data_IF_645339689582
#
_entry.id   IF_645339689582
#
_cell.length_a   1.000
_cell.length_b   1.000
_cell.length_c   1.000
_cell.angle_alpha   90.00
_cell.angle_beta   90.00
_cell.angle_gamma   90.00
#
_symmetry.space_group_name_H-M   'P 1'
#
loop_
_entity.id
_entity.type
_entity.pdbx_description
1 polymer ?
#
# COMPACT_ATOMS: atom_id res chain seq x y z
N UNK A 1 11.03 -9.08 10.69
CA UNK A 1 12.23 -9.01 11.66
C UNK A 1 11.78 -7.91 12.55
N UNK A 2 12.09 -8.21 13.84
CA UNK A 2 11.95 -7.40 14.96
C UNK A 2 13.09 -5.98 15.03
N UNK A 3 12.71 -5.03 14.69
CA UNK A 3 13.77 -3.69 14.44
C UNK A 3 13.42 -2.58 15.64
N UNK A 4 14.01 -2.01 16.14
CA UNK A 4 13.84 -0.45 16.58
C UNK A 4 13.96 0.30 15.50
N UNK A 5 12.99 1.31 15.34
CA UNK A 5 13.19 2.47 14.09
C UNK A 5 14.04 3.37 14.71
N UNK A 6 14.41 3.56 16.21
CA UNK A 6 15.24 5.10 16.81
C UNK A 6 16.22 4.15 17.42
N UNK A 7 17.11 3.22 16.97
CA UNK A 7 17.84 2.62 18.35
C UNK A 7 18.76 3.69 19.39
N UNK A 8 18.98 5.00 18.53
CA UNK A 8 19.68 5.94 19.13
C UNK A 8 19.09 6.37 20.51
N UNK A 9 17.63 6.44 20.54
CA UNK A 9 17.28 6.66 21.76
C UNK A 9 17.94 6.18 23.10
N UNK A 10 18.81 4.74 22.81
CA UNK A 10 19.46 3.80 24.21
C UNK A 10 19.91 4.98 24.69
N UNK A 11 20.85 5.87 24.20
CA UNK A 11 21.93 6.64 24.53
C UNK A 11 21.29 8.02 25.69
N UNK A 12 19.90 7.82 25.70
CA UNK A 12 19.52 8.47 27.16
C UNK A 12 19.39 7.57 28.50
N UNK A 13 19.82 6.15 28.42
CA UNK A 13 19.73 5.29 29.23
C UNK A 13 20.60 5.72 30.81
N UNK A 14 22.01 6.74 30.50
CA UNK A 14 22.37 7.20 31.73
C UNK A 14 21.48 8.05 31.92
N UNK A 15 21.23 8.92 31.72
CA UNK A 15 20.19 10.20 31.50
C UNK A 15 20.15 10.53 33.46
N UNK A 16 19.16 9.59 33.78
CA UNK A 16 18.63 9.50 35.56
C UNK A 16 19.76 9.94 36.38
N UNK A 17 21.13 9.02 35.48
CA UNK A 17 22.64 9.13 36.54
C UNK A 17 23.00 10.58 36.54
N UNK A 18 23.26 10.54 35.67
CA UNK A 18 23.76 12.06 34.91
C UNK A 18 22.80 13.25 35.17
N UNK A 19 21.49 13.65 35.34
CA UNK A 19 21.14 14.06 36.47
C UNK A 19 20.91 13.69 37.68
N UNK A 20 21.55 13.05 38.37
CA UNK A 20 21.49 12.93 39.82
C UNK A 20 22.74 13.72 39.98
N UNK A 21 23.87 13.37 39.36
CA UNK A 21 25.14 13.60 39.38
C UNK A 21 25.52 14.94 39.29
N UNK A 22 24.45 16.04 38.27
CA UNK A 22 25.03 17.56 38.05
C UNK A 22 24.16 18.06 38.78
N UNK A 23 22.37 17.76 38.92
CA UNK A 23 21.37 18.30 39.51
C UNK A 23 21.58 18.85 41.18
N UNK A 24 21.82 19.70 41.57
CA UNK A 24 21.59 20.16 43.18
C UNK A 24 20.25 19.02 43.76
N UNK A 25 20.48 18.68 44.96
CA UNK A 25 19.30 17.82 45.64
C UNK A 25 18.66 18.75 45.99
N UNK A 26 17.37 18.64 45.40
CA UNK A 26 16.11 18.97 45.38
C UNK A 26 15.78 19.20 46.68
N UNK A 27 16.06 20.46 47.24
CA UNK A 27 16.24 20.60 48.65
C UNK A 27 14.21 20.59 49.11
N UNK A 28 13.44 19.77 49.39
CA UNK A 28 12.28 19.68 49.48
C UNK A 28 11.97 20.51 51.14
N UNK A 29 12.12 21.73 50.71
CA UNK A 29 12.28 22.53 52.46
C UNK A 29 10.87 22.56 52.63
N UNK A 30 10.25 22.09 52.21
CA UNK A 30 8.64 21.78 52.64
C UNK A 30 8.27 20.23 52.73
N UNK A 31 8.13 19.60 54.47
CA UNK A 31 7.37 17.81 53.92
C UNK A 31 5.98 17.78 53.11
N UNK A 32 6.23 17.48 52.19
CA UNK A 32 5.14 16.53 51.65
C UNK A 32 3.89 16.48 51.66
N UNK A 33 3.48 16.34 53.07
CA UNK A 33 2.73 16.55 54.27
C UNK A 33 2.74 17.21 55.49
N UNK A 34 2.05 18.42 55.67
CA UNK A 34 2.11 19.06 56.32
C UNK A 34 0.56 18.49 57.62
N UNK A 35 1.02 17.49 58.10
CA UNK A 35 0.06 17.06 58.98
C UNK A 35 -0.02 17.53 60.67
N UNK A 36 -0.88 18.68 60.63
CA UNK A 36 -1.01 19.39 62.23
C UNK A 36 -1.22 18.46 63.30
N UNK A 37 -1.38 17.31 62.98
CA UNK A 37 -1.78 16.33 64.00
C UNK A 37 -0.19 15.04 64.68
N UNK A 38 0.78 15.31 63.88
CA UNK A 38 1.65 14.47 64.49
C UNK A 38 2.56 14.54 65.53
N UNK A 39 2.49 16.19 65.83
CA UNK A 39 2.77 16.78 66.76
C UNK A 39 2.49 15.85 68.48
N UNK A 40 0.70 15.39 68.27
CA UNK A 40 0.76 14.79 69.17
C UNK A 40 0.80 13.32 69.64
N UNK A 41 1.61 12.84 68.50
CA UNK A 41 1.91 11.26 68.65
C UNK A 41 3.23 11.26 69.40
N UNK A 42 4.06 12.30 69.63
CA UNK A 42 5.21 12.48 69.62
C UNK A 42 5.47 12.25 71.80
N UNK A 43 4.55 11.79 72.05
CA UNK A 43 4.69 11.28 73.40
C UNK A 43 6.10 9.96 73.72
N UNK A 44 6.46 9.84 74.55
CA UNK A 44 8.30 9.31 74.57
C UNK A 44 8.45 8.02 74.17
N UNK A 45 8.35 7.56 72.76
CA UNK A 45 8.60 6.70 72.24
C UNK A 45 9.18 7.24 70.30
N UNK A 46 10.26 8.03 70.39
CA UNK A 46 11.08 8.96 69.32
C UNK A 46 11.85 7.73 68.03
N UNK A 47 10.65 6.62 67.88
CA UNK A 47 10.32 6.06 66.99
C UNK A 47 10.17 6.55 65.72
N UNK A 48 10.30 7.22 64.97
CA UNK A 48 10.00 7.74 63.22
C UNK A 48 9.96 6.59 62.90
N UNK A 49 8.63 6.16 62.22
CA UNK A 49 8.71 4.87 61.66
C UNK A 49 9.18 5.14 60.17
N UNK A 50 10.39 5.19 60.07
CA UNK A 50 11.04 4.91 58.89
C UNK A 50 10.91 3.99 58.50
N UNK A 51 10.51 3.76 57.39
CA UNK A 51 9.85 1.96 56.53
C UNK A 51 11.56 2.36 56.03
N UNK A 52 13.01 1.35 56.47
CA UNK A 52 14.00 1.40 55.86
C UNK A 52 13.79 0.77 54.82
N UNK A 53 13.66 0.57 53.88
CA UNK A 53 13.59 -0.18 52.76
C UNK A 53 14.74 0.05 52.02
N UNK A 54 15.71 -1.16 51.83
CA UNK A 54 16.95 -0.84 50.96
C UNK A 54 16.88 0.00 49.66
N UNK A 55 17.66 1.01 49.76
CA UNK A 55 18.11 1.57 48.66
C UNK A 55 17.63 1.43 46.71
N UNK A 56 17.92 -0.12 46.86
CA UNK A 56 17.59 -0.62 45.36
C UNK A 56 16.16 -1.15 45.11
N UNK A 57 15.13 -1.61 46.19
CA UNK A 57 13.90 -1.80 46.28
C UNK A 57 13.09 -0.12 46.15
N UNK A 58 13.20 0.62 46.53
CA UNK A 58 13.05 1.87 46.10
C UNK A 58 13.48 3.01 44.88
N UNK A 59 14.48 2.39 44.61
CA UNK A 59 15.10 2.97 43.03
C UNK A 59 14.15 1.93 41.66
N UNK A 60 14.68 0.45 41.43
CA UNK A 60 13.77 -0.87 41.13
C UNK A 60 12.92 0.13 40.33
N UNK A 61 11.56 0.80 40.92
CA UNK A 61 10.45 0.83 40.01
C UNK A 61 10.81 2.11 39.11
N UNK A 62 11.69 2.79 39.57
CA UNK A 62 11.51 4.21 38.28
C UNK A 62 12.85 3.94 37.37
N UNK A 63 13.61 3.00 37.83
CA UNK A 63 14.49 2.60 37.01
C UNK A 63 13.91 1.51 35.60
N UNK A 64 12.72 0.82 36.40
CA UNK A 64 11.44 0.16 35.25
C UNK A 64 11.13 0.84 34.53
N UNK A 65 10.22 2.00 34.83
CA UNK A 65 9.90 2.59 34.26
C UNK A 65 10.32 3.79 33.20
N UNK A 66 11.02 4.01 33.61
CA UNK A 66 12.77 4.81 32.32
C UNK A 66 12.73 4.21 31.29
N UNK A 67 12.95 2.28 31.69
CA UNK A 67 13.77 1.01 30.68
C UNK A 67 12.07 1.41 29.66
N UNK A 68 10.97 0.94 30.29
CA UNK A 68 9.43 1.09 29.50
C UNK A 68 9.47 2.38 28.61
N UNK A 69 9.61 3.45 29.62
CA UNK A 69 9.41 4.87 28.52
C UNK A 69 10.57 4.82 27.28
N UNK A 70 11.90 4.08 27.45
CA UNK A 70 13.02 3.93 26.30
C UNK A 70 12.49 2.73 25.49
N UNK A 71 12.09 2.24 25.90
CA UNK A 71 11.28 1.35 24.79
C UNK A 71 10.32 1.12 24.13
N UNK A 72 9.52 2.12 24.43
CA UNK A 72 8.37 2.34 23.72
C UNK A 72 8.95 3.83 23.07
N UNK A 73 9.41 4.72 23.22
CA UNK A 73 9.95 5.82 22.24
C UNK A 73 11.09 5.34 21.06
N UNK A 74 11.58 4.03 21.24
CA UNK A 74 12.59 3.77 20.44
C UNK A 74 11.37 3.34 19.52
N UNK A 75 10.43 2.59 19.40
CA UNK A 75 9.65 2.07 18.38
C UNK A 75 9.88 0.63 18.06
N UNK A 76 9.73 0.03 18.59
CA UNK A 76 9.46 -1.54 17.84
C UNK A 76 8.60 -1.61 17.54
N UNK A 77 8.90 -2.30 16.47
CA UNK A 77 8.46 -2.52 14.95
C UNK A 77 8.74 -4.32 14.51
N UNK A 78 7.58 -4.86 14.43
CA UNK A 78 7.39 -6.26 13.61
C UNK A 78 7.63 -5.47 12.01
N UNK A 79 8.54 -5.79 11.36
CA UNK A 79 8.55 -5.26 9.75
C UNK A 79 8.36 -6.93 9.47
N UNK A 80 7.61 -6.99 8.28
CA UNK A 80 7.11 -7.96 7.31
C UNK A 80 8.65 -8.40 6.49
N UNK A 81 8.40 -9.70 6.23
CA UNK A 81 9.29 -9.67 4.72
C UNK A 81 9.33 -8.87 4.05
N UNK A 82 10.79 -8.22 3.27
CA UNK A 82 10.37 -6.85 2.22
C UNK A 82 10.36 -8.01 0.87
N UNK A 83 8.93 -7.73 0.76
CA UNK A 83 8.55 -8.37 -0.74
C UNK A 83 9.46 -7.98 -1.72
N UNK A 84 10.04 -8.75 -2.31
CA UNK A 84 10.89 -8.53 -3.54
C UNK A 84 9.87 -7.58 -5.05
N UNK A 85 10.16 -6.76 -5.13
CA UNK A 85 9.68 -6.08 -6.48
C UNK A 85 10.13 -6.76 -7.14
N UNK A 86 9.80 -7.57 -8.19
CA UNK A 86 10.39 -8.71 -9.04
C UNK A 86 10.57 -7.60 -9.97
N UNK A 87 11.89 -6.93 -10.55
CA UNK A 87 11.75 -6.11 -11.19
C UNK A 87 12.07 -6.93 -12.80
N UNK A 88 12.00 -7.95 -13.30
CA UNK A 88 11.60 -8.62 -14.54
C UNK A 88 10.22 -8.11 -14.98
N UNK A 89 9.80 -7.60 -14.61
CA UNK A 89 7.62 -6.94 -15.16
C UNK A 89 8.20 -6.19 -16.43
N UNK A 90 6.90 -6.96 -17.44
CA UNK A 90 6.93 -5.82 -18.70
C UNK A 90 5.96 -4.78 -18.28
N UNK A 91 5.21 -4.00 -18.88
CA UNK A 91 4.51 -3.00 -18.46
C UNK A 91 2.97 -3.30 -19.39
N UNK A 92 2.36 -4.17 -19.27
CA UNK A 92 1.22 -4.70 -20.16
C UNK A 92 0.11 -3.70 -20.28
N UNK A 93 -0.36 -3.42 -20.72
CA UNK A 93 -1.57 -2.72 -21.25
C UNK A 93 -2.32 -3.03 -22.10
N UNK A 94 -3.96 -3.74 -21.11
CA UNK A 94 -4.63 -4.25 -22.25
C UNK A 94 -5.45 -3.50 -22.52
N UNK A 95 -6.19 -3.67 -23.34
CA UNK A 95 -7.52 -2.53 -24.26
C UNK A 95 -8.57 -3.44 -24.56
N UNK A 96 -9.74 -3.55 -24.15
CA UNK A 96 -10.61 -4.67 -23.80
C UNK A 96 -11.79 -3.87 -24.87
N UNK A 97 -12.40 -4.15 -25.62
CA UNK A 97 -13.72 -3.70 -26.32
C UNK A 97 -15.16 -3.99 -25.57
N UNK A 98 -15.46 -2.92 -25.47
CA UNK A 98 -16.98 -3.49 -24.37
C UNK A 98 -18.23 -3.28 -25.64
N UNK A 99 -18.21 -2.73 -26.84
CA UNK A 99 -19.14 -2.27 -27.68
C UNK A 99 -20.24 -2.99 -28.18
N UNK A 100 -21.28 -2.94 -28.36
CA UNK A 100 -22.09 -3.68 -29.05
C UNK A 100 -22.61 -4.93 -29.12
N UNK A 101 -21.16 -4.98 -30.14
CA UNK A 101 -20.64 -6.28 -30.67
C UNK A 101 -20.38 -7.42 -30.00
N UNK A 102 -19.52 -6.79 -28.47
CA UNK A 102 -19.00 -7.64 -27.63
C UNK A 102 -20.33 -8.63 -26.58
N UNK A 103 -21.77 -8.05 -26.76
CA UNK A 103 -22.40 -8.44 -26.05
C UNK A 103 -23.58 -10.35 -27.18
N UNK A 104 -23.02 -10.46 -27.97
CA UNK A 104 -23.22 -11.68 -28.69
C UNK A 104 -23.06 -12.78 -27.99
N UNK A 105 -24.30 -13.60 -27.81
CA UNK A 105 -24.23 -15.14 -27.16
C UNK A 105 -23.67 -15.63 -28.18
N UNK A 106 -22.67 -15.90 -28.51
CA UNK A 106 -22.01 -16.61 -29.45
C UNK A 106 -20.71 -17.58 -29.06
N UNK A 107 -20.33 -17.13 -28.22
CA UNK A 107 -19.11 -17.88 -27.55
C UNK A 107 -19.26 -19.07 -26.53
N UNK A 108 -18.59 -20.17 -26.14
CA UNK A 108 -18.84 -21.60 -25.81
C UNK A 108 -18.18 -21.14 -24.23
N UNK A 109 -18.10 -21.24 -23.45
CA UNK A 109 -17.14 -21.14 -22.00
C UNK A 109 -17.72 -22.62 -21.22
N UNK A 110 -16.64 -23.62 -21.43
CA UNK A 110 -16.66 -25.05 -20.82
C UNK A 110 -18.36 -25.85 -21.57
N UNK A 111 -19.53 -25.53 -20.75
CA UNK A 111 -20.27 -26.05 -21.50
C UNK A 111 -21.82 -24.99 -21.64
N UNK A 112 -21.52 -23.60 -21.10
CA UNK A 112 -22.47 -22.77 -21.17
C UNK A 112 -22.00 -21.62 -22.38
N UNK A 113 -23.39 -21.20 -23.27
CA UNK A 113 -23.12 -20.03 -23.92
C UNK A 113 -22.82 -18.82 -23.71
N UNK A 114 -22.30 -18.01 -23.38
CA UNK A 114 -21.54 -16.88 -23.05
C UNK A 114 -21.41 -15.94 -24.13
N UNK A 115 -21.26 -14.74 -24.02
CA UNK A 115 -20.76 -13.57 -24.59
C UNK A 115 -19.53 -13.16 -24.78
N UNK A 116 -19.22 -12.84 -25.86
CA UNK A 116 -17.93 -12.46 -25.84
C UNK A 116 -17.53 -11.70 -24.74
N UNK A 117 -17.42 -10.83 -24.39
CA UNK A 117 -17.42 -10.25 -23.53
C UNK A 117 -16.87 -10.93 -22.02
N UNK A 118 -18.21 -11.74 -21.58
CA UNK A 118 -17.90 -12.76 -20.82
C UNK A 118 -16.25 -13.86 -20.74
N UNK A 119 -16.61 -14.23 -22.24
CA UNK A 119 -15.29 -15.38 -22.79
C UNK A 119 -14.10 -14.82 -22.27
N UNK A 120 -13.86 -13.29 -23.23
CA UNK A 120 -12.83 -12.26 -23.11
C UNK A 120 -12.10 -12.12 -21.42
N UNK A 121 -13.19 -11.67 -20.56
CA UNK A 121 -13.61 -11.10 -19.04
C UNK A 121 -12.80 -12.98 -18.36
N UNK A 122 -13.17 -13.87 -18.80
CA UNK A 122 -12.38 -15.31 -18.25
C UNK A 122 -10.82 -15.36 -18.81
N UNK A 123 -10.83 -15.73 -20.02
CA UNK A 123 -9.43 -15.47 -20.62
C UNK A 123 -8.54 -15.03 -20.05
N UNK A 124 -8.88 -13.33 -20.16
CA UNK A 124 -7.60 -12.34 -19.62
C UNK A 124 -7.54 -12.07 -18.34
N UNK A 125 -8.32 -12.98 -17.57
CA UNK A 125 -8.93 -13.09 -16.24
C UNK A 125 -7.69 -13.50 -15.79
N UNK A 126 -7.77 -15.12 -16.30
CA UNK A 126 -6.67 -16.11 -15.82
C UNK A 126 -5.47 -15.70 -16.74
N UNK A 127 -5.21 -14.99 -17.78
CA UNK A 127 -3.71 -14.27 -18.16
C UNK A 127 -3.33 -13.69 -17.43
N UNK A 128 -3.71 -12.59 -16.52
CA UNK A 128 -3.72 -11.13 -15.60
C UNK A 128 -2.67 -11.97 -14.32
N UNK A 129 -4.09 -13.09 -13.98
CA UNK A 129 -3.54 -13.71 -12.18
C UNK A 129 -2.27 -14.40 -12.51
N UNK A 130 -1.81 -14.90 -13.76
CA UNK A 130 -0.56 -16.20 -14.28
C UNK A 130 0.16 -15.34 -14.18
N UNK A 131 0.74 -13.63 -14.24
CA UNK A 131 1.77 -13.15 -14.46
C UNK A 131 2.79 -12.60 -13.31
N UNK A 132 3.96 -13.16 -13.14
CA UNK A 132 4.56 -12.12 -11.84
C UNK A 132 5.42 -11.74 -12.43
N UNK A 133 5.15 -10.55 -11.67
CA UNK A 133 6.21 -9.40 -11.62
C UNK A 133 6.34 -8.06 -12.51
N UNK A 134 4.84 -8.69 -13.59
CA UNK A 134 4.36 -7.31 -14.76
C UNK A 134 3.66 -6.70 -13.96
N UNK A 135 3.80 -4.87 -14.74
CA UNK A 135 2.68 -4.24 -14.26
C UNK A 135 1.53 -4.04 -15.18
N UNK A 136 0.16 -4.50 -14.56
CA UNK A 136 -0.81 -4.29 -15.55
C UNK A 136 -1.52 -3.30 -15.49
N UNK A 137 -2.12 -2.94 -16.74
CA UNK A 137 -3.45 -1.43 -16.87
C UNK A 137 -4.52 -2.12 -17.69
N UNK A 138 -5.54 -1.55 -17.28
CA UNK A 138 -6.43 -1.71 -18.24
C UNK A 138 -7.40 -0.36 -18.65
N UNK A 139 -7.57 -0.80 -20.04
CA UNK A 139 -8.38 0.27 -21.10
C UNK A 139 -9.63 -0.28 -21.27
N UNK A 140 -10.51 0.29 -21.51
CA UNK A 140 -12.10 -0.17 -21.67
C UNK A 140 -12.08 0.67 -22.69
N UNK A 141 -12.65 -0.15 -23.82
CA UNK A 141 -13.30 1.23 -25.31
C UNK A 141 -14.42 0.71 -25.86
N UNK A 142 -14.84 1.67 -26.49
CA UNK A 142 -16.21 1.36 -27.32
C UNK A 142 -16.36 2.46 -28.57
N UNK A 143 -17.33 3.40 -27.99
CA UNK A 143 -17.15 4.87 -29.31
C UNK A 143 -16.13 6.01 -28.70
N UNK A 144 -15.79 5.39 -27.07
CA UNK A 144 -14.31 6.35 -26.64
C UNK A 144 -13.85 5.35 -25.54
N UNK A 145 -12.61 5.63 -25.69
CA UNK A 145 -11.24 5.06 -24.82
C UNK A 145 -11.12 5.71 -23.62
N UNK A 146 -11.19 4.58 -22.71
CA UNK A 146 -10.77 5.48 -21.57
C UNK A 146 -10.04 4.71 -20.14
N UNK A 147 -9.38 4.89 -19.66
CA UNK A 147 -8.26 4.16 -18.47
C UNK A 147 -9.20 3.74 -17.59
N UNK A 148 -9.09 2.38 -17.60
CA UNK A 148 -10.18 1.92 -16.24
C UNK A 148 -8.97 1.47 -15.03
N UNK A 149 -8.02 1.29 -15.26
CA UNK A 149 -6.89 1.01 -14.01
C UNK A 149 -5.71 1.55 -14.88
N UNK A 150 -5.03 2.40 -14.14
CA UNK A 150 -3.79 2.65 -15.04
C UNK A 150 -2.46 1.58 -14.55
N UNK A 151 -1.16 1.53 -14.83
CA UNK A 151 -0.41 0.55 -14.71
C UNK A 151 0.01 0.23 -13.24
N UNK A 152 -0.45 -0.90 -12.59
CA UNK A 152 -0.16 -1.67 -11.30
C UNK A 152 0.28 -2.79 -11.08
N UNK A 153 1.47 -3.03 -9.88
CA UNK A 153 1.55 -4.62 -9.27
C UNK A 153 0.56 -4.94 -9.04
N UNK A 154 -0.62 -4.76 -8.68
CA UNK A 154 -2.12 -4.94 -8.17
C UNK A 154 -3.04 -5.64 -9.38
N UNK A 155 -2.68 -7.04 -9.77
CA UNK A 155 -3.37 -7.66 -10.70
C UNK A 155 -5.33 -8.41 -10.54
N UNK A 156 -4.85 -8.55 -8.79
CA UNK A 156 -6.00 -8.86 -8.62
C UNK A 156 -7.40 -7.57 -8.33
N UNK A 157 -6.72 -6.18 -8.35
CA UNK A 157 -7.68 -4.77 -8.74
C UNK A 157 -7.95 -4.97 -9.84
N UNK A 158 -6.99 -4.87 -10.87
CA UNK A 158 -6.80 -5.19 -12.28
C UNK A 158 -8.25 -6.32 -12.77
N UNK A 159 -8.02 -7.57 -12.54
CA UNK A 159 -9.25 -8.33 -12.72
C UNK A 159 -10.38 -7.68 -12.18
N UNK A 160 -10.78 -7.69 -10.96
CA UNK A 160 -12.50 -7.17 -10.38
C UNK A 160 -12.74 -5.99 -11.10
N UNK A 161 -11.82 -5.07 -11.71
CA UNK A 161 -12.04 -3.93 -12.92
C UNK A 161 -12.63 -4.53 -14.18
N UNK A 162 -11.74 -5.82 -14.69
CA UNK A 162 -12.02 -6.63 -15.73
C UNK A 162 -13.58 -7.44 -15.94
N UNK A 163 -13.79 -8.03 -14.74
CA UNK A 163 -15.38 -8.48 -14.04
C UNK A 163 -16.29 -7.64 -14.07
N UNK A 164 -16.15 -6.59 -13.63
CA UNK A 164 -17.29 -5.37 -14.00
C UNK A 164 -17.23 -4.48 -14.80
N UNK A 165 -16.00 -4.79 -15.97
CA UNK A 165 -16.71 -4.12 -17.22
C UNK A 165 -18.20 -4.88 -17.51
N UNK A 166 -18.99 -3.90 -18.49
CA UNK A 166 -20.22 -3.98 -19.19
C UNK A 166 -20.28 -3.19 -19.88
N UNK A 167 -21.05 -3.79 -20.96
CA UNK A 167 -21.31 -3.32 -22.43
C UNK A 167 -22.17 -2.41 -22.19
N UNK A 168 -21.63 -1.10 -23.53
CA UNK A 168 -21.74 -0.04 -23.14
C UNK A 168 -21.25 1.08 -22.39
N UNK A 169 -20.21 0.59 -21.73
CA UNK A 169 -19.93 1.60 -20.47
C UNK A 169 -18.94 2.73 -21.34
N UNK A 170 -18.56 2.22 -22.51
CA UNK A 170 -17.90 2.82 -23.50
C UNK A 170 -18.36 3.52 -24.51
N UNK A 171 -19.84 3.08 -24.82
CA UNK A 171 -20.55 3.63 -25.70
C UNK A 171 -20.48 2.15 -26.96
N UNK A 172 -21.57 2.28 -27.72
CA UNK A 172 -21.58 1.04 -28.38
C UNK A 172 -21.35 0.36 -29.71
N UNK A 173 -20.46 1.99 -30.24
CA UNK A 173 -19.43 1.47 -31.55
C UNK A 173 -18.38 1.10 -30.95
N UNK A 174 -17.23 1.12 -31.99
CA UNK A 174 -15.81 0.50 -31.52
C UNK A 174 -14.65 1.44 -32.40
N UNK A 175 -13.74 2.43 -31.32
CA UNK A 175 -13.15 3.66 -31.86
C UNK A 175 -11.69 2.80 -31.26
N UNK A 176 -11.51 2.14 -32.44
CA UNK A 176 -10.00 1.19 -31.99
C UNK A 176 -8.90 1.98 -32.17
N UNK A 177 -8.88 2.34 -33.08
CA UNK A 177 -7.46 3.49 -33.03
C UNK A 177 -6.93 4.65 -32.07
N UNK A 178 -8.46 5.12 -31.31
CA UNK A 178 -8.49 6.14 -30.14
C UNK A 178 -7.84 5.22 -28.93
N UNK A 179 -7.95 4.10 -28.77
CA UNK A 179 -7.79 2.70 -27.87
C UNK A 179 -6.36 2.77 -28.21
N UNK A 180 -5.47 2.50 -29.21
CA UNK A 180 -4.51 2.01 -29.37
C UNK A 180 -3.39 3.51 -28.93
N UNK A 181 -3.94 4.43 -29.40
CA UNK A 181 -3.30 6.14 -29.01
C UNK A 181 -3.22 6.36 -27.71
N UNK A 182 -4.70 5.90 -27.12
CA UNK A 182 -4.72 6.09 -25.45
C UNK A 182 -3.54 5.82 -24.92
N UNK A 183 -3.50 4.00 -25.32
CA UNK A 183 -2.43 2.73 -24.79
C UNK A 183 -1.01 2.94 -25.06
N UNK A 184 -0.68 4.16 -26.18
CA UNK A 184 0.86 4.96 -26.47
C UNK A 184 0.81 5.55 -25.31
N UNK A 185 -0.05 6.73 -25.20
CA UNK A 185 0.36 7.81 -24.70
C UNK A 185 0.74 6.97 -22.96
N UNK A 186 -0.48 6.21 -22.78
CA UNK A 186 0.54 5.53 -21.26
C UNK A 186 1.75 5.12 -21.65
N UNK A 187 1.77 4.32 -22.35
CA UNK A 187 3.18 3.28 -22.67
C UNK A 187 4.43 4.57 -22.95
N UNK A 188 4.10 5.66 -23.65
CA UNK A 188 5.34 6.60 -23.53
C UNK A 188 6.23 6.57 -22.69
N UNK A 189 6.03 6.79 -21.62
CA UNK A 189 6.61 7.46 -20.58
C UNK A 189 7.42 6.44 -19.93
N UNK A 190 7.50 4.85 -20.40
CA UNK A 190 7.93 4.08 -20.24
C UNK A 190 8.94 3.51 -21.19
N UNK A 191 10.16 2.61 -20.53
CA UNK A 191 11.13 1.91 -21.86
C UNK A 191 10.63 1.45 -22.25
N UNK A 192 10.94 1.55 -23.93
CA UNK A 192 10.92 0.95 -24.96
C UNK A 192 10.54 -1.03 -25.13
N UNK A 193 11.86 -1.50 -24.44
CA UNK A 193 12.29 -2.97 -24.21
C UNK A 193 11.34 -3.47 -23.65
N UNK A 194 10.54 -2.59 -23.06
CA UNK A 194 9.20 -3.53 -21.31
C UNK A 194 8.01 -3.20 -21.67
N UNK A 195 7.68 -2.31 -23.01
CA UNK A 195 5.91 -2.08 -23.13
C UNK A 195 5.17 -2.94 -23.71
N UNK A 196 3.68 -2.99 -23.75
CA UNK A 196 3.19 -4.27 -23.99
C UNK A 196 1.51 -3.97 -24.47
N UNK A 197 1.13 -3.78 -25.07
CA UNK A 197 -0.16 -3.46 -25.59
C UNK A 197 -0.76 -4.46 -25.59
N UNK A 198 -1.69 -5.17 -25.30
CA UNK A 198 -2.55 -6.59 -25.71
C UNK A 198 -3.84 -5.73 -25.93
N UNK A 199 -4.36 -5.86 -27.50
CA UNK A 199 -5.57 -5.35 -27.82
C UNK A 199 -6.81 -6.37 -28.09
N UNK A 200 -7.94 -6.62 -27.86
CA UNK A 200 -9.14 -7.42 -27.87
C UNK A 200 -10.06 -6.95 -28.32
N UNK A 201 -10.64 -7.13 -29.26
CA UNK A 201 -11.96 -6.97 -29.78
C UNK A 201 -12.56 -7.70 -30.91
N UNK A 202 -13.53 -7.78 -31.41
CA UNK A 202 -14.50 -8.56 -32.27
C UNK A 202 -14.65 -7.97 -33.53
N UNK A 203 -14.42 -6.36 -33.12
CA UNK A 203 -15.32 -4.98 -34.34
C UNK A 203 -14.06 -4.35 -35.15
N UNK A 204 -14.77 -3.87 -36.77
CA UNK A 204 -14.07 -3.18 -37.25
C UNK A 204 -14.47 -1.91 -36.31
N UNK A 205 -13.12 -1.18 -36.89
CA UNK A 205 -13.27 0.07 -36.19
C UNK A 205 -14.69 1.45 -36.93
N UNK A 206 -15.79 1.84 -36.66
CA UNK A 206 -16.61 2.18 -36.81
C UNK A 206 -16.46 3.92 -35.85
N UNK A 207 -15.74 4.28 -35.43
CA UNK A 207 -16.08 5.10 -34.70
C UNK A 207 -14.31 6.07 -33.93
N UNK A 208 -14.29 6.75 -33.25
CA UNK A 208 -12.60 7.30 -32.88
C UNK A 208 -12.47 8.71 -34.06
N UNK A 209 -11.67 9.31 -33.57
CA UNK A 209 -10.99 10.28 -34.83
C UNK A 209 -9.52 9.44 -35.66
N UNK A 210 -8.82 8.67 -34.33
CA UNK A 210 -7.57 8.09 -35.32
C UNK A 210 -7.81 7.08 -35.98
N UNK A 211 -7.11 7.03 -37.19
CA UNK A 211 -7.34 5.76 -37.65
C UNK A 211 -6.43 4.55 -37.56
N UNK A 212 -6.77 3.37 -37.04
CA UNK A 212 -6.39 2.03 -36.82
C UNK A 212 -4.91 2.02 -37.38
N UNK A 213 -4.72 2.20 -38.57
CA UNK A 213 -3.26 1.59 -38.82
C UNK A 213 -2.59 2.59 -38.75
N UNK A 214 -2.90 4.11 -38.95
CA UNK A 214 -1.70 5.24 -38.48
C UNK A 214 -1.54 5.10 -37.09
N UNK A 215 -2.55 4.38 -36.33
CA UNK A 215 -2.11 4.66 -34.67
C UNK A 215 -1.16 3.44 -34.77
N UNK A 216 -1.40 2.45 -35.19
CA UNK A 216 -0.32 1.01 -35.35
C UNK A 216 0.52 1.36 -35.66
N UNK A 217 1.19 1.96 -36.61
CA UNK A 217 2.13 2.98 -37.37
C UNK A 217 3.08 3.65 -36.10
N UNK A 218 2.43 4.06 -35.50
CA UNK A 218 2.72 5.32 -34.61
C UNK A 218 3.26 4.29 -33.09
N UNK A 219 2.84 3.52 -32.89
CA UNK A 219 3.12 2.11 -32.01
C UNK A 219 4.48 1.56 -32.42
N UNK A 220 4.71 1.05 -33.61
CA UNK A 220 5.58 0.93 -34.39
C UNK A 220 6.94 1.71 -34.35
N UNK A 221 6.40 3.12 -34.43
CA UNK A 221 7.64 3.50 -34.39
C UNK A 221 7.76 4.58 -32.98
N UNK A 222 7.71 3.90 -32.22
CA UNK A 222 7.35 4.14 -30.56
C UNK A 222 8.40 2.59 -30.19
N UNK A 223 8.70 1.75 -30.52
CA UNK A 223 9.11 0.19 -30.15
C UNK A 223 8.07 -0.49 -29.39
#
# INVERSE_FOLDING_TARGET
MFEFVWPWVFALLPLPWLMRALLPMADSGEPALKVSFLSELEGPSGRRAKANLPIWRQRAPFLLIWLLLLIATARPQWLGEPLPVAASGRDLLVAVDVSGSMDYPDMQWKSDEVSRLVLVQQLLGDFLEGRKGDRVGLILFGTQAFVQAPLTYDRRTVRVWLDEAKIGIAGKNTALGDAIGLGLKRLRLRPATSRVLVLVTDGANNAGQIDPITAARLAAEEG
#
